data_IF_132796664573
#
_entry.id   IF_132796664573
#
_cell.length_a   1.000
_cell.length_b   1.000
_cell.length_c   1.000
_cell.angle_alpha   90.00
_cell.angle_beta   90.00
_cell.angle_gamma   90.00
#
_symmetry.space_group_name_H-M   'P 1'
#
loop_
_entity.id
_entity.type
_entity.pdbx_description
1 polymer ?
#
# COMPACT_ATOMS: atom_id res chain seq x y z
N UNK A 1 2.30 -13.96 -3.02
CA UNK A 1 2.52 -15.18 -2.64
C UNK A 1 2.12 -15.25 -1.39
N UNK A 2 0.97 -16.72 -1.08
CA UNK A 2 0.65 -16.98 0.38
C UNK A 2 2.02 -17.46 1.03
N UNK A 3 2.31 -17.08 2.70
CA UNK A 3 3.03 -17.53 3.24
C UNK A 3 2.83 -19.29 3.74
N UNK A 4 4.55 -19.97 3.77
CA UNK A 4 4.39 -21.62 3.40
C UNK A 4 3.98 -21.46 5.08
N UNK A 5 3.16 -22.65 5.32
CA UNK A 5 2.37 -23.00 6.47
C UNK A 5 2.83 -24.85 6.81
N UNK A 6 3.19 -24.75 8.37
CA UNK A 6 2.91 -26.20 8.61
C UNK A 6 1.35 -26.92 8.46
N UNK A 7 1.91 -28.33 7.58
CA UNK A 7 0.87 -29.06 7.35
C UNK A 7 0.26 -28.90 5.67
N UNK A 8 1.12 -27.66 4.87
CA UNK A 8 1.29 -27.81 3.08
C UNK A 8 2.73 -28.22 3.07
N UNK A 9 3.78 -28.21 3.71
CA UNK A 9 4.82 -29.25 4.03
C UNK A 9 5.09 -29.45 5.36
N UNK A 10 6.31 -30.75 5.46
CA UNK A 10 6.29 -31.56 6.73
C UNK A 10 6.97 -30.91 7.19
N UNK A 11 7.96 -30.20 7.23
CA UNK A 11 8.71 -29.24 8.00
C UNK A 11 9.24 -28.03 7.50
N UNK A 12 9.04 -27.44 7.86
CA UNK A 12 9.39 -25.84 7.48
C UNK A 12 11.16 -25.59 7.66
N UNK A 13 11.50 -25.23 6.51
CA UNK A 13 13.27 -25.19 6.19
C UNK A 13 13.23 -23.73 6.86
N UNK A 14 14.28 -23.48 7.32
CA UNK A 14 14.69 -22.16 7.11
C UNK A 14 14.88 -20.78 6.19
N UNK A 15 15.06 -21.37 4.83
CA UNK A 15 15.13 -20.52 3.89
C UNK A 15 13.24 -20.27 3.66
N UNK A 16 12.67 -21.00 3.92
CA UNK A 16 10.81 -20.90 3.95
C UNK A 16 10.63 -19.78 5.03
N UNK A 17 11.06 -20.16 6.31
CA UNK A 17 10.64 -19.19 7.12
C UNK A 17 11.41 -17.75 7.17
N UNK A 18 12.52 -17.11 6.26
CA UNK A 18 13.21 -16.01 5.84
C UNK A 18 12.44 -15.75 4.93
N UNK A 19 12.09 -16.68 3.70
CA UNK A 19 10.76 -16.12 2.52
C UNK A 19 9.59 -15.58 3.29
N UNK A 20 8.95 -16.79 4.20
CA UNK A 20 8.12 -16.22 4.79
C UNK A 20 7.88 -14.19 5.68
N UNK A 21 9.13 -14.75 6.76
CA UNK A 21 9.34 -13.22 7.31
C UNK A 21 9.31 -12.18 5.76
N UNK A 22 10.27 -12.08 4.82
CA UNK A 22 10.37 -11.22 4.23
C UNK A 22 8.88 -10.64 3.43
N UNK A 23 8.14 -11.87 2.98
CA UNK A 23 6.88 -11.24 2.55
C UNK A 23 6.02 -10.91 3.25
N UNK A 24 6.37 -11.07 4.55
CA UNK A 24 5.22 -10.47 5.58
C UNK A 24 5.35 -8.82 5.36
N UNK A 25 6.82 -8.78 5.49
CA UNK A 25 7.58 -7.48 5.66
C UNK A 25 6.56 -6.62 4.16
N UNK A 26 6.68 -7.25 2.91
CA UNK A 26 6.13 -6.71 1.90
C UNK A 26 4.18 -6.38 1.71
N UNK A 27 3.72 -7.85 2.80
CA UNK A 27 2.60 -7.34 2.55
C UNK A 27 2.08 -6.25 3.50
N UNK A 28 2.48 -6.20 4.73
CA UNK A 28 2.11 -5.04 5.64
C UNK A 28 2.34 -3.64 5.25
N UNK A 29 3.42 -3.68 4.42
CA UNK A 29 3.45 -1.89 3.63
C UNK A 29 2.31 -1.91 2.44
N UNK A 30 1.89 -2.79 2.14
CA UNK A 30 0.98 -2.61 0.60
C UNK A 30 -0.39 -2.49 1.59
N UNK A 31 -0.89 -3.52 2.37
CA UNK A 31 -2.06 -3.58 3.31
C UNK A 31 -2.17 -2.34 3.84
N UNK A 32 -1.37 -1.63 4.41
CA UNK A 32 -1.39 -0.62 4.99
C UNK A 32 -1.28 0.76 4.13
N UNK A 33 -1.01 0.60 3.08
CA UNK A 33 -1.12 2.15 1.92
C UNK A 33 -2.47 1.84 1.44
N UNK A 34 -3.32 0.56 1.52
CA UNK A 34 -4.93 0.56 0.91
C UNK A 34 -5.32 0.92 2.21
N UNK A 35 -5.30 0.76 2.81
CA UNK A 35 -6.08 1.49 4.55
C UNK A 35 -5.67 2.89 4.51
N UNK A 36 -4.59 3.54 4.46
CA UNK A 36 -4.33 5.03 4.40
C UNK A 36 -5.28 5.61 2.99
N UNK A 37 -5.25 5.03 1.98
CA UNK A 37 -6.11 5.61 0.72
C UNK A 37 -7.41 5.54 1.08
N UNK A 38 -8.09 4.10 1.72
CA UNK A 38 -9.50 4.42 1.99
C UNK A 38 -9.58 5.38 3.19
N UNK A 39 -9.05 4.94 4.35
CA UNK A 39 -9.31 6.01 5.35
C UNK A 39 -8.99 7.74 4.90
N UNK A 40 -7.89 7.87 4.24
CA UNK A 40 -8.64 9.39 3.45
C UNK A 40 -9.42 9.84 2.96
N UNK A 41 -9.47 8.99 1.84
CA UNK A 41 -10.40 9.46 0.93
C UNK A 41 -11.96 7.98 0.76
N UNK A 42 -12.44 8.58 1.98
CA UNK A 42 -14.07 7.32 2.23
C UNK A 42 -14.76 7.52 0.89
N UNK A 43 -15.25 8.25 0.03
CA UNK A 43 -15.53 7.99 -0.88
C UNK A 43 -15.23 6.70 -1.68
N UNK A 44 -14.21 6.46 -1.61
CA UNK A 44 -13.85 5.20 -2.29
C UNK A 44 -13.97 3.82 -1.86
N UNK A 45 -14.57 3.91 -0.50
CA UNK A 45 -14.81 3.09 0.20
C UNK A 45 -16.45 3.13 0.44
N UNK A 46 -17.13 3.82 -0.76
CA UNK A 46 -18.85 3.88 -0.91
C UNK A 46 -18.93 2.69 -1.71
N UNK A 47 -18.81 1.73 -1.23
CA UNK A 47 -19.62 0.30 -2.00
C UNK A 47 -20.82 0.90 -2.87
N UNK A 48 -21.93 1.64 -2.02
CA UNK A 48 -23.23 1.64 -2.44
C UNK A 48 -23.84 2.47 -3.91
N UNK A 49 -22.26 3.70 -3.87
CA UNK A 49 -22.24 4.58 -5.27
C UNK A 49 -21.70 4.13 -6.31
N UNK A 50 -20.25 2.88 -5.60
CA UNK A 50 -19.03 2.18 -6.52
C UNK A 50 -18.97 0.75 -6.79
N UNK A 51 -19.65 1.15 -7.74
CA UNK A 51 -20.00 -0.45 -8.74
C UNK A 51 -19.08 -0.84 -9.84
N UNK A 52 -18.22 -1.87 -9.89
CA UNK A 52 -17.94 -2.04 -10.32
C UNK A 52 -18.26 -2.23 -11.69
N UNK A 53 -17.79 -1.88 -13.32
CA UNK A 53 -18.03 -1.86 -14.65
C UNK A 53 -19.12 -0.55 -14.56
N UNK A 54 -19.55 -0.07 -13.29
CA UNK A 54 -21.11 1.11 -13.64
C UNK A 54 -20.37 2.67 -13.03
N UNK A 55 -19.06 2.40 -12.34
CA UNK A 55 -18.82 3.55 -12.07
C UNK A 55 -16.99 3.60 -12.12
N UNK A 56 -16.17 4.47 -12.50
CA UNK A 56 -14.91 4.81 -12.79
C UNK A 56 -14.00 4.15 -11.61
N UNK A 57 -14.50 3.44 -10.92
CA UNK A 57 -13.39 3.02 -9.37
C UNK A 57 -12.42 3.38 -9.67
N UNK A 58 -11.92 2.36 -11.14
CA UNK A 58 -10.30 2.53 -10.70
C UNK A 58 -9.77 3.79 -10.86
N UNK A 59 -10.46 4.58 -11.82
CA UNK A 59 -9.60 5.73 -11.86
C UNK A 59 -9.57 6.79 -10.44
N UNK A 60 -10.69 6.50 -9.78
CA UNK A 60 -10.96 7.43 -8.01
C UNK A 60 -10.05 6.60 -7.56
N UNK A 61 -9.83 5.35 -7.68
CA UNK A 61 -8.85 5.15 -6.59
C UNK A 61 -7.54 5.39 -7.18
N UNK A 62 -6.79 5.16 -8.25
CA UNK A 62 -5.22 6.16 -9.10
C UNK A 62 -5.85 7.59 -8.30
N UNK A 63 -6.42 8.19 -8.81
CA UNK A 63 -6.62 9.87 -8.08
C UNK A 63 -5.87 9.83 -6.93
N UNK A 64 -6.99 9.47 -5.87
CA UNK A 64 -6.65 8.91 -4.55
C UNK A 64 -5.21 8.56 -3.98
N UNK A 65 -4.88 7.84 -4.69
CA UNK A 65 -3.33 7.14 -3.99
C UNK A 65 -2.44 8.53 -4.45
N UNK A 66 -2.66 9.19 -5.58
CA UNK A 66 -1.56 9.67 -6.41
C UNK A 66 -1.40 11.01 -5.26
N UNK A 67 -3.16 11.39 -4.84
CA UNK A 67 -3.41 12.57 -4.04
C UNK A 67 -2.53 11.83 -2.32
N UNK A 68 -3.32 10.88 -1.88
CA UNK A 68 -2.19 10.52 -0.93
C UNK A 68 -0.56 10.50 -1.11
N UNK A 69 0.11 9.79 -1.46
CA UNK A 69 1.61 9.81 -1.79
C UNK A 69 2.19 11.25 -2.33
N UNK A 70 1.26 12.69 -2.44
CA UNK A 70 1.65 13.69 -2.64
C UNK A 70 1.57 14.20 -1.07
N UNK A 71 0.23 14.02 -0.20
CA UNK A 71 0.27 14.55 0.99
C UNK A 71 1.75 13.25 1.85
N UNK A 72 2.18 12.59 2.00
CA UNK A 72 3.09 11.52 2.45
C UNK A 72 4.19 12.33 2.07
N UNK A 73 4.63 12.88 0.49
CA UNK A 73 5.85 14.28 0.67
C UNK A 73 5.35 15.49 1.44
N UNK A 74 4.72 15.52 1.57
CA UNK A 74 4.50 17.13 2.18
C UNK A 74 4.18 16.91 3.81
N UNK A 75 3.95 15.91 4.25
CA UNK A 75 3.24 15.85 5.73
C UNK A 75 4.18 14.83 6.51
N UNK A 76 4.48 13.47 5.32
CA UNK A 76 5.16 12.28 5.75
C UNK A 76 4.12 11.05 6.21
N UNK A 77 3.99 10.29 6.72
CA UNK A 77 2.97 9.28 7.18
C UNK A 77 3.71 8.31 7.80
N UNK A 78 2.49 7.34 8.94
CA UNK A 78 3.46 6.23 10.21
C UNK A 78 4.28 5.06 9.22
N UNK A 79 3.27 5.17 7.82
CA UNK A 79 4.49 3.83 7.28
C UNK A 79 5.75 3.79 6.85
N UNK A 80 5.89 5.65 6.13
CA UNK A 80 7.36 5.97 5.97
C UNK A 80 8.45 5.73 7.49
N UNK A 81 8.06 6.25 8.53
CA UNK A 81 8.21 6.12 9.91
C UNK A 81 9.05 4.55 10.16
N UNK A 82 7.86 4.12 10.01
CA UNK A 82 7.89 2.33 10.93
C UNK A 82 9.09 1.83 9.72
N UNK A 83 8.92 2.34 8.64
CA UNK A 83 10.12 1.21 7.39
C UNK A 83 11.20 2.10 7.57
N UNK A 84 11.73 3.75 8.10
CA UNK A 84 12.72 4.25 7.71
C UNK A 84 12.75 4.21 6.42
N UNK A 85 11.66 5.17 5.82
CA UNK A 85 12.22 5.54 4.30
C UNK A 85 11.29 7.18 4.47
N UNK A 86 12.19 8.49 3.87
CA UNK A 86 12.22 9.70 4.06
C UNK A 86 10.93 9.32 2.52
N UNK A 87 10.22 10.05 2.47
CA UNK A 87 9.54 9.94 1.43
C UNK A 87 10.07 11.40 0.43
N UNK A 88 10.35 11.15 -0.99
CA UNK A 88 10.37 12.02 -1.63
C UNK A 88 10.11 13.44 -1.17
N UNK A 89 10.72 14.77 -2.08
CA UNK A 89 10.13 15.69 -2.06
C UNK A 89 8.77 16.03 -3.04
N UNK A 90 7.94 16.73 -3.08
CA UNK A 90 7.05 17.04 -3.80
C UNK A 90 7.40 17.13 -5.42
N UNK A 91 8.27 18.28 -5.54
CA UNK A 91 8.88 18.41 -7.05
C UNK A 91 9.31 17.19 -7.86
N UNK A 92 10.71 16.15 -6.58
CA UNK A 92 10.76 14.98 -7.42
C UNK A 92 9.77 13.85 -7.32
N UNK A 93 8.71 13.68 -6.86
CA UNK A 93 7.59 12.91 -7.10
C UNK A 93 6.71 12.76 -7.93
N UNK A 94 6.47 14.63 -8.39
CA UNK A 94 5.91 15.07 -9.51
C UNK A 94 6.33 15.22 -10.64
N UNK A 95 8.19 15.19 -10.69
CA UNK A 95 8.50 15.05 -11.96
C UNK A 95 9.00 16.50 -11.94
N UNK A 96 8.60 17.65 -11.55
CA UNK A 96 8.55 18.87 -12.18
C UNK A 96 10.31 19.61 -11.50
N UNK A 97 11.06 19.53 -12.42
CA UNK A 97 12.53 20.30 -12.55
C UNK A 97 12.27 22.18 -13.48
N UNK A 98 12.23 22.82 -12.45
CA UNK A 98 12.53 23.99 -12.46
C UNK A 98 14.12 24.14 -13.18
#
# INVERSE_FOLDING_TARGET
MAPYRVGDVQVLTEDMKEFNRAMSSLRVSVEWLFGDVANSFKFIDFKKNLKLRLSAVGKFYVVAALMRNILTCLYGNTTSKYFHIDPPTIDSYLGVHN
#
